data_IF_397232208252
#
_entry.id   IF_397232208252
#
_cell.length_a   1.000
_cell.length_b   1.000
_cell.length_c   1.000
_cell.angle_alpha   90.00
_cell.angle_beta   90.00
_cell.angle_gamma   90.00
#
_symmetry.space_group_name_H-M   'P 1'
#
loop_
_entity.id
_entity.type
_entity.pdbx_description
1 polymer ?
#
# COMPACT_ATOMS: atom_id res chain seq x y z
N UNK A 1 19.01 -14.28 -27.81
CA UNK A 1 18.23 -14.03 -28.54
C UNK A 1 18.16 -12.67 -28.35
N UNK A 2 18.93 -11.37 -27.96
CA UNK A 2 19.06 -10.47 -28.11
C UNK A 2 18.60 -9.23 -27.44
N UNK A 3 18.00 -9.67 -26.19
CA UNK A 3 17.04 -9.07 -25.13
C UNK A 3 17.67 -8.87 -23.46
N UNK A 4 18.39 -7.34 -24.06
CA UNK A 4 19.58 -7.03 -22.73
C UNK A 4 18.99 -6.35 -21.41
N UNK A 5 17.37 -6.00 -21.51
CA UNK A 5 16.64 -5.74 -20.70
C UNK A 5 16.00 -6.76 -19.94
N UNK A 6 16.42 -8.04 -19.60
CA UNK A 6 15.68 -8.76 -18.79
C UNK A 6 16.87 -8.95 -17.32
N UNK A 7 15.82 -8.84 -15.96
CA UNK A 7 16.29 -9.36 -15.03
C UNK A 7 15.06 -10.17 -14.04
N UNK A 8 16.12 -10.78 -13.49
CA UNK A 8 15.59 -12.15 -12.44
C UNK A 8 16.18 -11.67 -10.90
N UNK A 9 14.25 -12.32 -10.35
CA UNK A 9 14.70 -11.86 -8.70
C UNK A 9 15.13 -13.50 -8.13
N UNK A 10 16.51 -13.27 -7.24
CA UNK A 10 17.11 -14.13 -6.76
C UNK A 10 16.22 -15.03 -5.74
N UNK A 11 15.47 -16.10 -6.34
CA UNK A 11 14.88 -17.35 -5.52
C UNK A 11 13.66 -17.00 -4.79
N UNK A 12 13.44 -14.97 -5.02
CA UNK A 12 12.66 -15.10 -4.45
C UNK A 12 10.82 -14.61 -4.39
N UNK A 13 9.79 -14.35 -4.30
CA UNK A 13 8.73 -13.53 -5.02
C UNK A 13 9.00 -12.09 -5.57
N UNK A 14 8.20 -11.64 -6.40
CA UNK A 14 7.93 -10.61 -6.73
C UNK A 14 8.04 -9.66 -5.43
N UNK A 15 8.65 -8.29 -4.98
CA UNK A 15 8.47 -8.10 -3.79
C UNK A 15 7.83 -5.98 -4.21
N UNK A 16 6.97 -5.52 -3.95
CA UNK A 16 7.02 -4.27 -3.80
C UNK A 16 8.03 -2.82 -4.52
N UNK A 17 8.88 -3.62 -3.13
CA UNK A 17 10.37 -2.89 -3.33
C UNK A 17 11.31 -3.08 -4.81
N UNK A 18 11.11 -4.61 -5.20
CA UNK A 18 11.89 -4.82 -6.46
C UNK A 18 10.63 -3.83 -7.46
N UNK A 19 9.31 -3.80 -7.41
CA UNK A 19 8.53 -2.91 -8.09
C UNK A 19 9.30 -2.05 -8.15
N UNK A 20 9.25 -0.96 -7.20
CA UNK A 20 9.36 0.80 -7.06
C UNK A 20 11.30 0.35 -7.99
N UNK A 21 12.30 -0.29 -7.55
CA UNK A 21 13.95 -0.11 -7.87
C UNK A 21 12.98 -0.66 -9.81
N UNK A 22 12.70 -1.03 -10.16
CA UNK A 22 12.00 -1.45 -11.41
C UNK A 22 11.51 -0.17 -12.33
N UNK A 23 10.62 0.61 -11.59
CA UNK A 23 10.11 1.90 -11.88
C UNK A 23 11.04 3.31 -11.52
N UNK A 24 12.03 3.07 -11.27
CA UNK A 24 13.09 4.36 -11.17
C UNK A 24 13.95 3.95 -12.43
N UNK A 25 13.82 2.54 -12.75
CA UNK A 25 14.77 2.86 -14.08
C UNK A 25 13.96 2.92 -15.61
N UNK A 26 12.69 2.32 -15.62
CA UNK A 26 11.61 2.54 -16.63
C UNK A 26 10.44 2.92 -16.24
N UNK A 27 9.27 3.38 -16.85
CA UNK A 27 7.95 3.60 -16.69
C UNK A 27 7.09 2.30 -16.65
N UNK A 28 7.82 1.80 -17.71
CA UNK A 28 6.88 0.11 -18.26
C UNK A 28 7.99 -0.83 -18.26
N UNK A 29 7.21 -1.86 -17.55
CA UNK A 29 7.55 -2.92 -16.95
C UNK A 29 6.72 -4.14 -17.63
N UNK A 30 7.19 -4.83 -17.98
CA UNK A 30 6.32 -6.59 -18.35
C UNK A 30 7.24 -7.74 -17.47
N UNK A 31 6.29 -8.21 -16.46
CA UNK A 31 6.56 -9.48 -15.99
C UNK A 31 6.26 -10.65 -16.91
N UNK A 32 7.35 -11.66 -16.96
CA UNK A 32 7.18 -12.88 -18.30
C UNK A 32 6.61 -13.99 -16.83
N UNK A 33 6.44 -14.64 -16.41
CA UNK A 33 5.83 -16.22 -15.80
C UNK A 33 5.85 -17.90 -17.15
N UNK A 34 6.27 -18.73 -16.55
CA UNK A 34 6.25 -20.14 -16.73
C UNK A 34 4.31 -19.80 -16.76
N UNK A 35 3.99 -20.76 -18.11
CA UNK A 35 2.60 -21.22 -18.46
C UNK A 35 1.89 -22.08 -17.73
N UNK A 36 2.61 -22.36 -15.91
CA UNK A 36 2.03 -23.40 -14.95
C UNK A 36 1.59 -23.24 -14.18
N UNK A 37 0.96 -24.01 -12.91
CA UNK A 37 0.58 -23.53 -11.98
C UNK A 37 1.41 -22.28 -11.02
N UNK A 38 2.66 -22.64 -11.06
CA UNK A 38 3.65 -22.02 -9.98
C UNK A 38 3.74 -20.33 -10.45
N UNK A 39 3.66 -20.58 -11.64
CA UNK A 39 3.95 -19.27 -12.50
C UNK A 39 2.54 -18.34 -12.61
N UNK A 40 1.11 -18.80 -12.86
CA UNK A 40 -0.08 -18.29 -12.03
C UNK A 40 0.15 -17.65 -11.00
N UNK A 41 0.34 -18.53 -10.03
CA UNK A 41 0.86 -17.68 -8.21
C UNK A 41 1.72 -16.96 -8.43
N UNK A 42 2.69 -17.26 -9.12
CA UNK A 42 4.12 -15.56 -9.17
C UNK A 42 3.44 -14.60 -9.78
N UNK A 43 2.33 -14.86 -10.77
CA UNK A 43 2.26 -14.10 -11.76
C UNK A 43 1.22 -13.17 -10.29
N UNK A 44 0.14 -13.81 -10.35
CA UNK A 44 -0.97 -13.20 -9.24
C UNK A 44 0.07 -12.45 -7.98
N UNK A 45 1.10 -12.84 -7.26
CA UNK A 45 1.57 -12.36 -6.15
C UNK A 45 2.74 -10.88 -7.26
N UNK A 46 3.28 -10.83 -8.14
CA UNK A 46 3.32 -9.62 -8.64
C UNK A 46 2.27 -8.45 -8.85
N UNK A 47 1.16 -8.99 -8.79
CA UNK A 47 0.14 -8.19 -8.97
C UNK A 47 0.12 -7.60 -7.69
N UNK A 48 -0.40 -8.37 -6.82
CA UNK A 48 -0.31 -7.72 -5.54
C UNK A 48 0.89 -6.75 -5.26
N UNK A 49 2.40 -7.14 -5.56
CA UNK A 49 3.42 -6.50 -5.52
C UNK A 49 3.45 -4.74 -6.21
N UNK A 50 2.65 -4.73 -7.44
CA UNK A 50 2.43 -4.39 -7.85
C UNK A 50 1.46 -3.01 -8.08
N UNK A 51 0.37 -3.16 -7.11
CA UNK A 51 -0.96 -2.49 -7.30
C UNK A 51 -0.37 -0.88 -6.36
N UNK A 52 0.69 -1.53 -5.06
CA UNK A 52 0.78 0.12 -4.24
C UNK A 52 1.59 1.11 -5.01
N UNK A 53 2.11 0.83 -5.62
CA UNK A 53 3.19 1.44 -6.34
C UNK A 53 2.79 1.74 -8.02
N UNK A 54 1.91 1.29 -8.07
CA UNK A 54 1.06 2.14 -9.64
C UNK A 54 0.73 3.10 -9.64
N UNK A 55 1.67 4.56 -9.86
CA UNK A 55 1.28 5.69 -9.61
C UNK A 55 1.05 6.19 -11.12
N UNK A 56 0.57 7.55 -11.36
CA UNK A 56 0.11 7.87 -13.00
C UNK A 56 1.27 7.82 -13.32
N UNK A 57 1.28 7.54 -14.55
CA UNK A 57 2.48 7.48 -16.00
C UNK A 57 3.36 5.90 -16.04
N UNK A 58 3.24 5.27 -14.87
CA UNK A 58 3.98 3.88 -15.14
C UNK A 58 2.58 3.21 -15.97
N UNK A 59 3.46 2.14 -16.09
CA UNK A 59 2.57 0.68 -16.87
C UNK A 59 2.64 -0.60 -16.62
N UNK A 60 2.46 -1.49 -16.05
CA UNK A 60 2.80 -2.88 -16.28
C UNK A 60 1.65 -4.00 -16.74
N UNK A 61 2.29 -5.02 -17.42
CA UNK A 61 2.02 -5.83 -18.25
C UNK A 61 2.40 -7.35 -17.67
N UNK A 62 1.66 -8.03 -18.18
CA UNK A 62 1.72 -9.68 -17.65
C UNK A 62 2.01 -10.12 -19.01
N UNK A 63 2.82 -11.40 -19.25
CA UNK A 63 3.48 -12.59 -20.51
C UNK A 63 3.21 -13.41 -19.92
N UNK A 64 2.14 -14.15 -19.94
CA UNK A 64 2.36 -15.85 -19.64
C UNK A 64 2.85 -16.62 -20.95
N UNK A 65 4.07 -17.54 -20.45
CA UNK A 65 4.46 -18.42 -21.36
C UNK A 65 3.37 -19.63 -21.83
N UNK A 66 3.69 -20.17 -22.85
CA UNK A 66 2.81 -21.51 -23.17
C UNK A 66 3.12 -22.43 -21.58
N UNK A 67 2.65 -23.51 -21.44
CA UNK A 67 2.53 -24.46 -20.78
C UNK A 67 4.32 -25.43 -20.44
N UNK A 68 4.81 -25.48 -20.00
CA UNK A 68 6.15 -26.55 -19.64
C UNK A 68 7.47 -25.43 -20.35
N UNK A 69 7.23 -24.34 -20.77
CA UNK A 69 8.12 -23.47 -21.24
C UNK A 69 8.73 -22.58 -20.15
N UNK A 70 9.59 -22.23 -19.58
CA UNK A 70 10.30 -20.89 -19.02
C UNK A 70 10.77 -19.84 -20.17
N UNK A 71 11.27 -18.58 -19.63
CA UNK A 71 11.57 -17.64 -20.31
C UNK A 71 12.65 -17.62 -21.06
N UNK A 72 13.41 -18.90 -20.68
CA UNK A 72 14.93 -18.83 -21.82
C UNK A 72 14.33 -19.90 -22.51
N UNK A 73 13.55 -20.68 -22.53
CA UNK A 73 13.65 -22.08 -23.26
C UNK A 73 12.54 -21.34 -24.48
N UNK A 74 11.42 -20.11 -23.82
CA UNK A 74 10.54 -19.70 -25.15
C UNK A 74 11.15 -18.64 -25.79
N UNK A 75 12.27 -17.97 -25.45
CA UNK A 75 12.91 -16.88 -26.46
C UNK A 75 14.06 -17.72 -26.89
N UNK A 76 14.57 -19.22 -26.92
CA UNK A 76 15.71 -19.91 -28.05
C UNK A 76 14.60 -20.32 -28.93
N UNK A 77 12.84 -21.02 -28.60
CA UNK A 77 12.45 -21.86 -29.76
C UNK A 77 11.73 -20.89 -30.43
N UNK A 78 11.54 -19.48 -30.54
CA UNK A 78 10.83 -18.63 -30.87
C UNK A 78 11.22 -17.52 -31.69
N UNK A 79 12.56 -17.44 -31.28
CA UNK A 79 13.90 -16.83 -31.58
C UNK A 79 13.46 -15.66 -31.27
N UNK A 80 14.44 -14.37 -30.99
CA UNK A 80 14.36 -12.93 -30.55
C UNK A 80 13.25 -11.83 -31.07
N UNK A 81 13.03 -11.86 -32.62
CA UNK A 81 11.94 -11.15 -32.61
C UNK A 81 10.55 -11.36 -32.73
N UNK A 82 10.20 -12.91 -32.87
CA UNK A 82 8.79 -13.34 -32.14
C UNK A 82 8.57 -13.09 -30.53
N UNK A 83 9.64 -13.08 -30.13
CA UNK A 83 9.96 -13.00 -28.25
C UNK A 83 9.39 -11.61 -28.16
N UNK A 84 9.84 -11.08 -29.08
CA UNK A 84 10.09 -9.11 -28.87
C UNK A 84 8.11 -9.42 -29.20
N UNK A 85 8.24 -9.59 -30.13
CA UNK A 85 6.39 -9.18 -30.86
C UNK A 85 5.62 -10.20 -29.68
N UNK A 86 5.88 -11.02 -29.03
CA UNK A 86 5.01 -11.63 -27.89
C UNK A 86 5.00 -10.68 -26.47
N UNK A 87 5.72 -10.53 -26.57
CA UNK A 87 6.17 -9.17 -25.14
C UNK A 87 5.82 -7.60 -25.49
N UNK A 88 5.48 -7.29 -26.69
CA UNK A 88 4.35 -6.62 -27.05
C UNK A 88 2.98 -7.10 -27.18
N UNK A 89 2.82 -7.68 -27.17
CA UNK A 89 1.23 -8.46 -26.87
C UNK A 89 0.97 -8.62 -25.37
N UNK A 90 1.91 -8.55 -24.40
CA UNK A 90 1.70 -8.81 -22.88
C UNK A 90 0.61 -8.22 -22.58
N UNK A 91 -0.60 -8.55 -21.61
CA UNK A 91 -1.53 -7.99 -21.23
C UNK A 91 -1.47 -7.32 -19.78
N UNK A 92 -2.08 -6.30 -20.36
CA UNK A 92 -2.11 -5.12 -19.34
C UNK A 92 -2.96 -5.64 -17.84
N UNK A 93 -1.73 -4.95 -16.41
CA UNK A 93 -2.52 -5.03 -15.14
C UNK A 93 -4.19 -4.92 -15.00
N UNK A 94 -4.36 -4.06 -15.97
CA UNK A 94 -6.17 -3.92 -15.69
C UNK A 94 -6.76 -5.25 -16.27
N UNK A 95 -6.63 -5.54 -17.63
CA UNK A 95 -7.22 -6.44 -17.66
C UNK A 95 -6.51 -8.10 -17.26
N UNK A 96 -5.41 -8.65 -17.14
CA UNK A 96 -4.78 -9.25 -16.52
C UNK A 96 -5.75 -9.41 -14.55
N UNK A 97 -6.30 -8.16 -14.33
CA UNK A 97 -6.76 -8.48 -12.88
C UNK A 97 -7.99 -8.75 -13.27
N UNK A 98 -8.84 -8.36 -14.00
CA UNK A 98 -10.03 -8.28 -13.99
C UNK A 98 -10.72 -9.58 -14.72
N UNK A 99 -9.60 -10.21 -15.68
CA UNK A 99 -9.88 -11.55 -16.18
C UNK A 99 -9.54 -12.80 -14.96
N UNK A 100 -8.65 -12.45 -14.04
CA UNK A 100 -8.07 -13.97 -13.52
C UNK A 100 -9.63 -13.31 -12.13
N UNK A 101 -10.38 -12.38 -11.43
CA UNK A 101 -11.13 -12.44 -10.37
C UNK A 101 -12.47 -13.42 -11.10
N UNK A 102 -13.09 -12.46 -12.08
CA UNK A 102 -13.58 -13.02 -13.41
C UNK A 102 -13.75 -14.93 -13.25
N UNK A 103 -12.94 -15.30 -13.18
CA UNK A 103 -12.73 -16.88 -13.30
C UNK A 103 -13.15 -17.94 -12.26
N UNK A 104 -13.52 -16.76 -11.08
CA UNK A 104 -13.73 -17.53 -9.77
C UNK A 104 -15.54 -17.08 -9.31
N UNK A 105 -15.82 -16.19 -10.08
CA UNK A 105 -17.68 -15.67 -9.83
C UNK A 105 -18.54 -16.00 -11.17
N UNK A 106 -19.45 -16.09 -10.72
CA UNK A 106 -20.75 -16.75 -12.25
C UNK A 106 -21.37 -14.52 -12.51
N UNK A 107 -20.45 -14.72 -13.48
CA UNK A 107 -21.03 -13.10 -13.94
C UNK A 107 -22.65 -12.98 -14.80
N UNK A 108 -23.48 -13.98 -14.35
CA UNK A 108 -24.46 -14.00 -14.91
C UNK A 108 -25.86 -13.74 -14.14
N UNK A 109 -25.07 -13.38 -12.97
CA UNK A 109 -25.54 -13.61 -11.29
C UNK A 109 -25.82 -12.49 -11.15
N UNK A 110 -26.37 -12.00 -9.97
CA UNK A 110 -26.23 -10.47 -9.31
C UNK A 110 -25.43 -10.90 -8.08
N UNK A 111 -25.32 -12.08 -7.51
CA UNK A 111 -24.69 -12.58 -6.22
C UNK A 111 -22.84 -12.47 -6.90
N UNK A 112 -22.63 -13.17 -7.95
CA UNK A 112 -21.49 -13.53 -8.70
C UNK A 112 -20.29 -11.69 -8.67
N UNK A 113 -21.25 -11.12 -9.67
CA UNK A 113 -21.42 -9.42 -9.69
C UNK A 113 -21.19 -9.44 -8.62
N UNK A 114 -21.67 -9.20 -7.57
CA UNK A 114 -21.50 -8.83 -6.16
C UNK A 114 -20.30 -9.34 -5.35
N UNK A 115 -19.77 -10.60 -5.60
CA UNK A 115 -18.06 -11.14 -5.06
C UNK A 115 -17.16 -10.27 -5.87
N UNK A 116 -17.81 -10.20 -7.19
CA UNK A 116 -16.69 -9.95 -7.85
C UNK A 116 -15.79 -7.92 -7.48
N UNK A 117 -16.87 -7.31 -7.18
CA UNK A 117 -17.06 -5.97 -6.53
C UNK A 117 -16.44 -6.51 -5.23
N UNK A 118 -16.50 -7.53 -4.51
CA UNK A 118 -16.17 -7.34 -2.84
C UNK A 118 -14.77 -7.88 -2.95
N UNK A 119 -14.68 -8.75 -4.36
CA UNK A 119 -12.98 -9.67 -4.49
C UNK A 119 -11.86 -8.16 -4.65
N UNK A 120 -12.23 -7.52 -5.83
CA UNK A 120 -11.77 -6.37 -6.92
C UNK A 120 -11.27 -5.20 -5.93
N UNK A 121 -12.30 -4.36 -5.07
CA UNK A 121 -11.99 -3.80 -4.30
C UNK A 121 -11.01 -3.35 -3.55
N UNK A 122 -10.56 -4.16 -2.76
CA UNK A 122 -9.64 -4.14 -1.39
C UNK A 122 -8.43 -4.13 -2.16
N UNK A 123 -8.06 -4.58 -3.72
CA UNK A 123 -7.36 -4.65 -4.71
C UNK A 123 -7.05 -3.35 -5.28
N UNK A 124 -8.36 -2.85 -5.72
CA UNK A 124 -8.22 -1.07 -6.23
C UNK A 124 -7.54 -0.07 -5.34
N UNK A 125 -7.90 -0.35 -4.13
CA UNK A 125 -7.90 0.53 -2.51
C UNK A 125 -6.62 0.60 -2.44
N UNK A 126 -5.39 -0.61 -3.03
CA UNK A 126 -4.35 -0.66 -2.69
C UNK A 126 -3.20 0.44 -3.66
N UNK A 127 -4.15 0.77 -4.64
CA UNK A 127 -3.17 1.87 -5.43
C UNK A 127 -3.31 3.24 -5.12
N UNK A 128 -2.23 3.95 -5.52
CA UNK A 128 -2.09 5.19 -4.92
C UNK A 128 -3.41 5.83 -5.61
N UNK A 129 -3.68 7.08 -4.96
CA UNK A 129 -5.20 8.56 -5.32
C UNK A 129 -4.20 8.91 -6.69
N UNK A 130 -5.20 9.10 -7.88
CA UNK A 130 -4.54 9.70 -8.78
C UNK A 130 -5.70 8.77 -10.09
N UNK A 131 -5.53 9.06 -11.38
CA UNK A 131 -6.08 9.19 -12.47
C UNK A 131 -6.46 7.71 -12.90
N UNK A 132 -5.13 6.70 -12.83
CA UNK A 132 -5.69 5.18 -12.57
C UNK A 132 -6.27 4.70 -11.86
N UNK A 133 -6.52 4.76 -10.45
CA UNK A 133 -6.97 3.96 -9.56
C UNK A 133 -8.75 4.16 -10.28
N UNK A 134 -8.90 5.72 -10.92
CA UNK A 134 -10.62 5.79 -11.16
C UNK A 134 -10.79 5.29 -12.18
N UNK A 135 -9.87 5.10 -13.00
CA UNK A 135 -10.50 4.25 -14.42
C UNK A 135 -10.39 2.62 -13.56
N UNK A 136 -9.50 2.11 -12.83
CA UNK A 136 -10.00 0.86 -12.19
C UNK A 136 -11.38 0.30 -11.46
N UNK A 137 -11.84 1.89 -11.00
CA UNK A 137 -12.66 1.87 -10.78
C UNK A 137 -13.84 1.83 -11.48
N UNK A 138 -13.83 2.99 -12.03
CA UNK A 138 -15.14 2.97 -13.94
C UNK A 138 -15.17 1.46 -14.02
N UNK A 139 -14.01 0.57 -14.58
CA UNK A 139 -13.83 -0.44 -15.32
C UNK A 139 -15.08 -1.82 -13.82
N UNK A 140 -14.44 -1.47 -12.72
CA UNK A 140 -15.48 -2.20 -12.02
C UNK A 140 -16.92 -2.25 -11.85
N UNK A 141 -16.95 -0.82 -11.90
CA UNK A 141 -18.55 -0.78 -12.40
C UNK A 141 -19.08 -1.01 -13.55
N UNK A 142 -18.01 -0.76 -14.72
CA UNK A 142 -18.95 -1.31 -16.24
C UNK A 142 -19.51 -2.70 -15.96
N UNK A 143 -18.02 -3.76 -15.16
CA UNK A 143 -18.39 -5.11 -15.28
C UNK A 143 -19.24 -5.14 -14.06
N UNK A 144 -19.33 -4.58 -13.24
CA UNK A 144 -20.81 -5.31 -12.24
C UNK A 144 -21.98 -4.67 -12.75
N UNK A 145 -21.91 -3.48 -13.49
CA UNK A 145 -23.33 -2.82 -14.24
C UNK A 145 -23.42 -1.97 -12.75
N UNK A 146 -22.87 -1.54 -11.58
CA UNK A 146 -23.10 -1.19 -10.52
C UNK A 146 -22.76 -0.05 -9.85
N UNK A 147 -22.52 0.89 -9.58
CA UNK A 147 -21.37 2.20 -9.24
C UNK A 147 -21.19 1.31 -7.98
N UNK A 148 -19.44 1.54 -8.43
CA UNK A 148 -18.30 1.10 -7.10
C UNK A 148 -19.08 1.78 -6.02
N UNK A 149 -19.42 1.45 -4.84
CA UNK A 149 -19.50 2.12 -3.22
C UNK A 149 -17.73 2.78 -3.30
N UNK A 150 -18.02 4.26 -2.73
CA UNK A 150 -17.04 5.07 -2.45
C UNK A 150 -15.93 4.41 -1.17
N UNK A 151 -15.16 5.10 -1.39
CA UNK A 151 -13.81 3.98 -0.53
C UNK A 151 -14.45 4.45 0.93
N UNK A 152 -14.22 2.99 1.53
CA UNK A 152 -14.42 3.29 3.02
C UNK A 152 -14.77 4.49 3.44
N UNK A 153 -15.10 5.39 3.83
CA UNK A 153 -14.58 6.99 4.67
C UNK A 153 -14.40 6.17 5.91
N UNK A 154 -12.83 6.00 6.30
CA UNK A 154 -11.89 6.09 7.48
C UNK A 154 -12.60 7.39 8.13
N UNK A 155 -13.65 7.37 8.68
CA UNK A 155 -14.24 8.82 9.32
C UNK A 155 -12.57 8.96 10.25
N UNK A 156 -11.78 9.90 9.81
CA UNK A 156 -10.84 10.32 10.62
C UNK A 156 -11.71 11.25 11.62
N UNK A 157 -11.15 10.46 13.21
CA UNK A 157 -12.06 10.06 14.88
C UNK A 157 -12.56 12.07 15.20
N UNK A 158 -13.87 12.48 14.65
CA UNK A 158 -14.00 13.32 15.13
C UNK A 158 -13.56 13.89 16.10
N UNK A 159 -13.46 15.14 16.31
CA UNK A 159 -12.58 16.04 17.35
C UNK A 159 -13.57 15.68 18.53
N UNK A 160 -14.59 15.25 18.64
CA UNK A 160 -15.66 14.79 19.51
C UNK A 160 -15.19 13.48 20.27
N UNK A 161 -14.13 12.57 19.50
CA UNK A 161 -14.26 11.31 19.53
C UNK A 161 -12.37 11.60 20.05
N UNK A 162 -11.96 12.47 20.08
CA UNK A 162 -10.71 12.91 20.69
C UNK A 162 -10.47 12.94 22.59
N UNK A 163 -9.79 12.55 23.05
CA UNK A 163 -9.87 12.58 24.26
C UNK A 163 -9.21 13.81 25.03
N UNK A 164 -9.45 14.79 25.79
CA UNK A 164 -8.92 15.50 25.90
C UNK A 164 -6.77 15.30 26.47
N UNK A 165 -6.60 14.34 26.54
CA UNK A 165 -5.66 13.45 27.12
C UNK A 165 -4.51 13.41 25.70
N UNK A 166 -5.26 12.74 24.83
CA UNK A 166 -5.16 12.30 23.26
C UNK A 166 -4.60 13.91 22.62
N UNK A 167 -5.12 15.22 23.05
CA UNK A 167 -5.22 16.24 22.49
C UNK A 167 -3.90 16.80 23.17
N UNK A 168 -3.74 16.91 24.38
CA UNK A 168 -2.78 17.31 25.08
C UNK A 168 -1.31 16.68 25.15
N UNK A 169 -1.53 15.10 24.68
CA UNK A 169 -0.07 14.69 23.67
C UNK A 169 0.10 14.99 22.67
N UNK A 170 -0.68 15.41 21.71
CA UNK A 170 -0.71 15.64 20.67
C UNK A 170 -0.10 17.14 20.40
N UNK A 171 -0.16 17.53 21.20
CA UNK A 171 0.02 19.37 21.29
C UNK A 171 1.34 19.41 21.75
N UNK A 172 1.98 18.26 23.09
CA UNK A 172 3.08 18.09 23.48
C UNK A 172 4.12 17.48 22.63
N UNK A 173 3.78 16.80 21.77
CA UNK A 173 4.70 16.37 20.67
C UNK A 173 5.07 17.18 19.92
N UNK A 174 4.28 18.24 19.42
CA UNK A 174 4.72 18.68 18.05
C UNK A 174 5.37 20.58 19.12
N UNK A 175 4.73 20.79 20.17
CA UNK A 175 5.64 21.59 20.58
C UNK A 175 5.97 21.44 22.03
N UNK A 176 7.14 20.53 22.30
CA UNK A 176 7.58 20.02 23.80
C UNK A 176 8.09 21.15 24.31
N UNK A 177 8.35 22.08 24.55
CA UNK A 177 8.72 23.30 24.87
C UNK A 177 7.55 23.93 25.32
N UNK A 178 5.95 23.37 25.61
CA UNK A 178 5.05 23.72 26.23
C UNK A 178 5.43 23.46 27.36
N UNK A 179 5.88 22.21 27.53
CA UNK A 179 6.03 21.40 28.98
C UNK A 179 6.50 22.53 29.95
N UNK A 180 7.60 23.65 29.69
CA UNK A 180 7.98 24.38 30.73
C UNK A 180 6.69 25.67 30.99
N UNK A 181 5.67 26.11 30.11
CA UNK A 181 4.81 26.45 30.08
C UNK A 181 3.82 25.90 31.37
N UNK A 182 3.47 24.91 31.64
CA UNK A 182 2.77 24.29 32.45
C UNK A 182 2.87 24.15 33.85
N UNK A 183 2.41 24.61 34.80
CA UNK A 183 2.61 23.86 35.91
C UNK A 183 2.46 22.34 36.06
N UNK A 184 3.89 21.88 36.60
CA UNK A 184 4.28 20.19 36.64
C UNK A 184 2.95 19.87 37.97
N UNK A 185 2.32 19.47 37.49
CA UNK A 185 1.34 18.38 38.18
C UNK A 185 1.42 17.47 38.07
N UNK A 186 1.83 17.46 39.12
CA UNK A 186 2.13 15.28 39.02
C UNK A 186 0.51 14.76 39.63
N UNK A 187 -0.54 15.91 39.63
CA UNK A 187 -2.08 15.08 39.39
C UNK A 187 -1.94 13.87 38.25
N UNK A 188 -1.60 14.63 37.09
CA UNK A 188 -1.75 13.72 35.69
C UNK A 188 -1.52 12.28 35.95
N UNK A 189 -0.77 11.90 37.21
CA UNK A 189 -0.42 10.28 37.22
C UNK A 189 -1.15 9.64 38.24
N UNK A 190 -2.39 10.42 38.73
CA UNK A 190 -3.44 10.22 39.29
C UNK A 190 -4.72 10.33 38.66
N UNK A 191 -4.55 10.41 37.53
CA UNK A 191 -5.97 10.30 36.69
C UNK A 191 -6.04 8.94 35.83
N UNK A 192 -7.53 8.62 36.55
CA UNK A 192 -8.35 7.20 36.15
C UNK A 192 -8.24 7.03 34.76
N UNK A 193 -7.16 7.40 33.57
CA UNK A 193 -7.66 7.41 32.17
C UNK A 193 -6.61 6.97 31.11
N UNK A 194 -7.23 6.22 30.28
CA UNK A 194 -5.80 5.65 29.40
C UNK A 194 -4.99 6.71 28.98
N UNK A 195 -3.79 6.98 28.97
CA UNK A 195 -2.51 7.72 28.40
C UNK A 195 -2.73 9.01 29.33
N UNK A 196 -3.45 8.87 30.71
CA UNK A 196 -2.82 10.00 31.05
C UNK A 196 -1.26 9.91 31.70
N UNK A 197 -0.59 8.54 32.43
CA UNK A 197 0.69 8.20 32.89
C UNK A 197 1.55 8.47 31.72
N UNK A 198 1.63 8.51 30.46
CA UNK A 198 2.51 8.73 29.60
C UNK A 198 2.18 9.89 28.85
N UNK A 199 0.96 10.95 29.20
CA UNK A 199 1.16 12.20 29.00
C UNK A 199 1.68 13.13 29.99
N UNK A 200 2.00 12.76 31.40
CA UNK A 200 2.71 12.85 32.71
C UNK A 200 4.47 12.62 32.39
N UNK A 201 4.59 11.41 31.79
CA UNK A 201 6.07 10.85 31.57
C UNK A 201 6.65 11.88 30.19
N UNK A 202 5.98 12.41 29.29
CA UNK A 202 6.16 13.33 28.49
C UNK A 202 6.76 14.62 28.81
N UNK A 203 5.70 14.71 29.82
CA UNK A 203 5.74 16.38 30.44
C UNK A 203 7.15 16.68 31.15
N UNK A 204 7.30 15.34 31.80
CA UNK A 204 8.90 15.36 32.39
C UNK A 204 9.63 15.14 31.79
N UNK A 205 9.52 14.38 30.62
CA UNK A 205 11.02 14.51 29.55
C UNK A 205 11.13 15.67 28.89
N UNK A 206 9.77 16.40 29.25
CA UNK A 206 10.49 17.53 27.69
C UNK A 206 10.77 18.85 29.23
N UNK A 207 10.17 18.73 30.49
CA UNK A 207 10.76 19.49 31.36
C UNK A 207 11.93 19.24 31.96
N UNK A 208 12.64 18.24 31.83
CA UNK A 208 14.12 18.16 31.46
C UNK A 208 15.02 18.01 30.06
N UNK A 209 14.42 18.09 29.12
CA UNK A 209 14.92 18.53 27.91
C UNK A 209 14.51 19.59 27.19
N UNK A 210 14.36 21.27 27.44
CA UNK A 210 13.62 22.39 27.02
C UNK A 210 13.72 22.67 26.04
N UNK A 211 14.80 22.07 24.77
CA UNK A 211 15.46 22.02 24.09
C UNK A 211 14.77 21.25 22.94
N UNK A 212 14.50 20.02 23.41
CA UNK A 212 13.73 18.61 22.82
C UNK A 212 13.03 18.98 21.42
N UNK A 213 13.35 18.42 20.38
CA UNK A 213 12.84 18.53 19.10
C UNK A 213 11.38 17.16 19.16
N UNK A 214 10.61 17.43 18.85
CA UNK A 214 9.22 15.82 17.88
C UNK A 214 10.04 14.79 17.95
N UNK A 215 11.25 14.68 17.25
CA UNK A 215 11.96 14.00 16.68
C UNK A 215 12.48 13.02 18.07
N UNK A 216 12.96 13.93 18.90
CA UNK A 216 13.95 13.77 19.96
C UNK A 216 13.19 13.08 21.12
N UNK A 217 11.74 13.63 21.01
CA UNK A 217 11.02 12.82 21.89
C UNK A 217 10.38 11.73 21.34
N UNK A 218 10.38 11.79 20.35
CA UNK A 218 9.47 10.17 19.32
C UNK A 218 11.12 8.81 19.72
N UNK A 219 11.87 9.54 19.36
CA UNK A 219 13.31 8.35 19.75
C UNK A 219 13.42 7.72 20.98
N UNK A 220 13.26 8.98 22.38
CA UNK A 220 13.07 8.64 23.50
C UNK A 220 11.87 7.75 23.48
N UNK A 221 10.58 7.49 22.98
CA UNK A 221 9.36 6.46 23.39
C UNK A 221 9.19 5.24 22.51
N UNK A 222 10.79 5.20 21.54
CA UNK A 222 10.19 4.36 20.24
C UNK A 222 10.28 3.05 20.81
N UNK A 223 10.60 2.22 21.60
CA UNK A 223 10.83 0.97 22.01
C UNK A 223 9.79 0.88 23.10
N UNK A 224 8.53 1.50 23.04
CA UNK A 224 7.33 1.58 23.92
C UNK A 224 6.14 1.03 23.30
N UNK A 225 5.64 0.08 23.38
CA UNK A 225 4.12 0.07 23.00
C UNK A 225 3.15 0.90 22.43
N UNK A 226 3.07 2.33 22.62
CA UNK A 226 2.43 3.12 22.38
C UNK A 226 3.60 4.05 21.34
N UNK A 227 4.69 3.77 21.22
CA UNK A 227 5.23 4.22 20.02
C UNK A 227 4.72 4.39 18.32
N UNK A 228 3.86 3.58 18.13
CA UNK A 228 3.16 3.65 16.58
C UNK A 228 1.87 4.80 16.87
N UNK A 229 1.46 4.82 18.16
CA UNK A 229 0.11 5.99 18.39
C UNK A 229 1.02 7.50 18.45
N UNK A 230 2.28 7.11 18.88
CA UNK A 230 3.00 8.82 19.15
C UNK A 230 3.25 9.02 17.97
N UNK A 231 3.59 8.38 16.71
CA UNK A 231 4.12 8.80 15.17
C UNK A 231 2.56 8.61 14.29
N UNK A 232 1.61 8.17 14.99
CA UNK A 232 0.34 8.59 14.41
C UNK A 232 -0.35 10.01 14.33
N UNK A 233 0.20 10.34 16.14
CA UNK A 233 -0.35 11.48 16.69
C UNK A 233 0.83 12.59 16.09
N UNK A 234 1.67 12.93 16.47
CA UNK A 234 2.47 13.44 15.75
C UNK A 234 2.43 14.09 14.16
N UNK A 235 1.46 12.93 13.29
CA UNK A 235 1.16 13.69 12.09
C UNK A 235 0.28 14.02 11.88
N UNK A 236 -0.83 13.55 12.74
CA UNK A 236 -2.04 14.38 12.44
C UNK A 236 -2.13 15.41 12.76
N UNK A 237 -3.30 16.22 11.81
CA UNK A 237 -3.50 17.48 12.21
C UNK A 237 -4.48 18.26 13.69
N UNK A 238 -4.07 19.05 14.18
CA UNK A 238 -4.87 19.63 15.55
C UNK A 238 -6.33 20.46 14.64
N UNK A 239 -7.12 20.61 15.08
CA UNK A 239 -7.98 21.07 14.93
C UNK A 239 -7.54 22.93 14.81
#
# INVERSE_FOLDING_TARGET
>A
VGITTAVGTLGTAVTADHVQLMFKATDDVTFCFDGDKAGRRAAWGAVEAVLPVMTDGRSASFMMLPEGMDPDEAAHAEGGDRFRERLAAAVPLSEFLFAELVKSVDMASIEGRAKLAKKAMPLIEQIPEGVYRELMRARLSDLTGAPTPPPPSVKAPSLAERTPIRQAIALLLRNPRLASQLPVSRAFRAVPRPGAALLAEMLEYANLNPDATTAAVLDYFGDRDEASALHTLAAAALP
#
